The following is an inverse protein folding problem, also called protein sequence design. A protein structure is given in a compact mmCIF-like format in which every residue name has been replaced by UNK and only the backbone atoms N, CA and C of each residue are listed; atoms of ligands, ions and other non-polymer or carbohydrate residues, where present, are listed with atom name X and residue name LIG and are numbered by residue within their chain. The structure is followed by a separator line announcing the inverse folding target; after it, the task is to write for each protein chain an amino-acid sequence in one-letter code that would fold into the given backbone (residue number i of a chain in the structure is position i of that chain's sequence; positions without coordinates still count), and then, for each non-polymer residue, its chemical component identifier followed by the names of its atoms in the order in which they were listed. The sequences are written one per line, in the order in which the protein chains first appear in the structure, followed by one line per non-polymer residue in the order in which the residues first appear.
data_IF_409363381445
#
_entry.id   IF_409363381445
#
_cell.length_a   1.000
_cell.length_b   1.000
_cell.length_c   1.000
_cell.angle_alpha   90.00
_cell.angle_beta   90.00
_cell.angle_gamma   90.00
#
_symmetry.space_group_name_H-M   'P 1'
#
loop_
_entity.id
_entity.type
_entity.pdbx_description
1 polymer ?
#
# COMPACT_ATOMS: atom_id res chain seq x y z
N UNK A 1 3.26 13.85 -6.23
CA UNK A 1 2.54 12.34 -5.59
C UNK A 1 3.52 12.07 -4.65
N UNK A 2 2.74 11.39 -3.58
CA UNK A 2 3.83 10.98 -2.12
C UNK A 2 4.54 10.05 -2.53
N UNK A 3 5.73 10.34 -2.24
CA UNK A 3 6.91 9.48 -2.35
C UNK A 3 6.71 7.77 -1.85
N UNK A 4 6.63 7.25 -2.47
CA UNK A 4 6.75 5.43 -2.60
C UNK A 4 7.79 4.52 -2.41
N UNK A 5 7.71 4.57 -1.05
CA UNK A 5 9.52 3.83 -0.96
C UNK A 5 8.98 2.18 -1.80
N UNK A 6 9.70 1.94 -2.51
CA UNK A 6 9.91 0.48 -2.87
C UNK A 6 10.58 -0.87 -2.14
N UNK A 7 9.66 -1.31 -1.50
CA UNK A 7 10.19 -2.77 -0.71
C UNK A 7 10.03 -4.52 -1.36
N UNK A 8 10.72 -4.81 -1.09
CA UNK A 8 10.40 -6.39 -1.58
C UNK A 8 10.19 -7.23 -1.14
N UNK A 9 8.73 -7.87 -1.47
CA UNK A 9 8.07 -8.38 -0.76
C UNK A 9 7.81 -10.01 -1.13
N UNK A 10 8.13 -10.96 -0.04
CA UNK A 10 7.70 -12.34 -0.11
C UNK A 10 6.63 -13.31 0.03
N UNK A 11 5.95 -13.72 -0.82
CA UNK A 11 4.70 -14.37 -1.12
C UNK A 11 4.69 -15.78 -1.43
N UNK A 12 3.77 -16.78 -1.03
CA UNK A 12 3.56 -17.71 -1.29
C UNK A 12 2.95 -17.71 -2.69
N UNK A 13 3.78 -17.84 -4.32
CA UNK A 13 3.24 -17.83 -5.05
C UNK A 13 1.30 -17.92 -5.28
N UNK A 14 1.07 -19.25 -4.83
CA UNK A 14 -0.67 -19.54 -5.11
C UNK A 14 -1.52 -18.10 -4.14
N UNK A 15 -0.60 -17.68 -3.37
CA UNK A 15 -1.45 -16.24 -2.49
C UNK A 15 -0.97 -15.40 -3.75
N UNK A 16 0.12 -14.78 -4.28
CA UNK A 16 0.00 -13.92 -5.20
C UNK A 16 -0.93 -14.14 -6.26
N UNK A 17 -0.81 -15.48 -7.03
CA UNK A 17 -1.88 -15.42 -7.96
C UNK A 17 -3.53 -15.11 -7.68
N UNK A 18 -3.66 -15.91 -6.46
CA UNK A 18 -5.31 -14.94 -5.82
C UNK A 18 -5.11 -13.17 -6.26
N UNK A 19 -4.23 -12.72 -5.29
CA UNK A 19 -4.50 -11.63 -5.47
C UNK A 19 -4.21 -10.55 -6.54
N UNK A 20 -3.44 -11.29 -7.80
CA UNK A 20 -3.57 -10.57 -8.98
C UNK A 20 -4.82 -11.35 -9.54
N UNK A 21 -5.70 -12.14 -9.23
CA UNK A 21 -6.99 -12.43 -10.06
C UNK A 21 -7.65 -11.61 -9.52
N UNK A 22 -7.61 -11.13 -8.41
CA UNK A 22 -8.47 -10.22 -7.68
C UNK A 22 -7.98 -8.84 -8.22
N UNK A 23 -7.05 -8.58 -8.63
CA UNK A 23 -7.04 -7.14 -8.89
C UNK A 23 -7.32 -6.92 -10.02
N UNK A 24 -7.37 -8.17 -10.98
CA UNK A 24 -7.50 -8.10 -12.26
C UNK A 24 -9.58 -8.23 -12.29
N UNK A 25 -10.09 -8.84 -11.45
CA UNK A 25 -11.62 -8.68 -11.12
C UNK A 25 -11.74 -7.28 -11.33
N UNK A 26 -11.15 -5.95 -10.34
CA UNK A 26 -11.31 -4.83 -9.76
C UNK A 26 -10.58 -3.90 -10.95
N UNK A 27 -10.23 -4.22 -11.85
CA UNK A 27 -9.62 -3.65 -13.03
C UNK A 27 -8.47 -2.48 -12.71
N UNK A 28 -7.36 -3.34 -11.49
CA UNK A 28 -6.71 -2.54 -10.62
C UNK A 28 -5.62 -3.00 -10.69
N UNK A 29 -4.47 -2.37 -10.88
CA UNK A 29 -2.79 -2.99 -10.75
C UNK A 29 -2.29 -4.09 -9.44
N UNK A 30 -2.18 -4.50 -9.70
CA UNK A 30 -1.66 -5.46 -8.16
C UNK A 30 -0.99 -4.97 -7.38
N UNK A 31 0.12 -4.02 -7.38
CA UNK A 31 0.79 -3.18 -6.52
C UNK A 31 -0.73 -2.41 -5.63
N UNK A 32 -1.62 -1.28 -6.31
CA UNK A 32 -2.84 -0.79 -6.01
C UNK A 32 -3.47 -1.55 -5.15
N UNK A 33 -4.14 -3.10 -5.06
CA UNK A 33 -4.64 -3.89 -4.83
C UNK A 33 -4.00 -4.24 -3.04
N UNK A 34 -2.94 -4.86 -3.16
CA UNK A 34 -1.90 -4.92 -2.01
C UNK A 34 -1.37 -3.92 -1.10
N UNK A 35 -1.79 -2.68 -1.70
CA UNK A 35 -2.01 -1.33 -1.06
C UNK A 35 -3.45 -1.20 -0.60
N UNK A 36 -4.43 -0.99 -1.35
CA UNK A 36 -5.63 -1.43 -0.37
C UNK A 36 -5.59 -2.10 0.42
N UNK A 37 -5.03 -3.48 0.46
CA UNK A 37 -6.10 -4.75 1.01
C UNK A 37 -4.85 -4.04 2.82
N UNK A 38 -3.53 -3.89 2.50
CA UNK A 38 -2.31 -3.42 3.79
C UNK A 38 -3.19 -2.62 4.67
N UNK A 39 -3.68 -1.45 4.20
CA UNK A 39 -4.05 0.02 4.53
C UNK A 39 -5.41 -0.86 5.16
N UNK A 40 -6.35 -1.21 4.81
CA UNK A 40 -7.94 -1.74 5.02
C UNK A 40 -7.36 -2.09 6.39
N UNK A 41 -6.45 -3.26 6.61
CA UNK A 41 -6.21 -4.06 7.50
C UNK A 41 -5.37 -3.43 8.64
N UNK A 42 -4.56 -2.31 8.41
CA UNK A 42 -4.08 -1.67 9.31
C UNK A 42 -5.55 -1.15 10.02
N UNK A 43 -6.20 -0.48 9.56
CA UNK A 43 -7.87 0.37 9.69
C UNK A 43 -7.98 -0.48 10.77
N UNK A 44 -8.46 -1.72 10.13
CA UNK A 44 -9.48 -2.80 11.00
C UNK A 44 -8.36 -3.29 12.23
N UNK A 45 -7.42 -3.64 12.54
CA UNK A 45 -6.42 -3.72 13.06
C UNK A 45 -5.68 -3.00 14.44
N UNK A 46 -6.72 -1.35 14.30
CA UNK A 46 -6.47 0.17 15.01
C UNK A 46 -5.38 0.69 15.07
N UNK A 47 -4.50 -0.08 13.68
CA UNK A 47 -2.51 0.26 13.52
C UNK A 47 -2.44 1.59 12.52
N UNK A 48 -3.62 1.75 11.84
CA UNK A 48 -3.85 2.83 10.69
C UNK A 48 -2.72 3.72 11.02
N UNK A 49 -1.88 4.74 10.42
CA UNK A 49 -0.42 5.32 9.99
C UNK A 49 -1.80 6.71 10.83
N UNK A 50 -1.51 7.53 12.43
CA UNK A 50 -1.80 8.42 12.75
C UNK A 50 -1.25 9.75 11.30
N UNK A 51 -2.34 10.94 10.48
CA UNK A 51 -2.53 11.74 9.77
C UNK A 51 -0.74 12.18 10.19
N UNK A 52 0.22 12.43 9.07
CA UNK A 52 1.53 12.87 9.69
C UNK A 52 1.39 14.30 9.88
N UNK A 53 1.88 15.26 10.42
CA UNK A 53 1.86 16.80 9.81
C UNK A 53 2.55 16.89 8.77
N UNK A 54 2.00 18.13 8.21
CA UNK A 54 2.02 17.90 6.65
C UNK A 54 3.66 18.62 6.93
N UNK A 55 4.52 17.89 5.49
CA UNK A 55 5.81 18.32 5.49
C UNK A 55 6.24 19.86 5.35
N UNK A 56 7.10 20.41 6.61
CA UNK A 56 7.40 21.87 6.57
C UNK A 56 8.58 22.15 5.66
N UNK A 57 7.88 22.54 4.38
CA UNK A 57 8.65 22.99 3.22
C UNK A 57 10.23 23.48 4.14
N UNK A 58 11.78 22.70 3.87
CA UNK A 58 12.44 23.04 4.25
C UNK A 58 13.46 24.30 3.58
N UNK A 59 12.64 25.58 3.56
CA UNK A 59 13.30 26.63 2.65
C UNK A 59 15.02 26.45 2.92
N UNK A 60 15.28 26.00 1.74
CA UNK A 60 16.80 25.85 1.31
C UNK A 60 17.52 27.35 1.71
N UNK A 61 17.89 27.71 2.57
CA UNK A 61 18.60 29.09 2.92
C UNK A 61 20.34 28.65 1.84
#
# INVERSE_FOLDING_TARGET
MAERKPFLLRLDPATLHALQRWADDELRSLNAQIEFLLRRALQEAGRAPRPAPAPREKKKT
#
